data_IF_306264516248
#
_entry.id   IF_306264516248
#
_cell.length_a   1.000
_cell.length_b   1.000
_cell.length_c   1.000
_cell.angle_alpha   90.00
_cell.angle_beta   90.00
_cell.angle_gamma   90.00
#
_symmetry.space_group_name_H-M   'P 1'
#
loop_
_entity.id
_entity.type
_entity.pdbx_description
1 polymer ?
#
# COMPACT_ATOMS: atom_id res chain seq x y z
N UNK A 1 13.16 12.55 -18.71
CA UNK A 1 13.61 11.70 -19.57
C UNK A 1 14.39 10.50 -18.60
N UNK A 2 15.78 10.89 -19.35
CA UNK A 2 17.34 9.67 -18.95
C UNK A 2 17.15 9.51 -16.88
N UNK A 3 17.08 10.54 -16.05
CA UNK A 3 17.05 10.57 -14.56
C UNK A 3 15.49 10.35 -14.02
N UNK A 4 14.72 10.19 -14.81
CA UNK A 4 13.02 10.04 -14.92
C UNK A 4 13.13 8.51 -15.11
N UNK A 5 14.22 7.95 -15.98
CA UNK A 5 13.85 6.01 -15.79
C UNK A 5 14.64 5.88 -14.84
N UNK A 6 15.62 6.77 -15.00
CA UNK A 6 16.84 5.80 -13.28
C UNK A 6 16.03 6.06 -11.88
N UNK A 7 15.06 6.47 -11.94
CA UNK A 7 14.25 6.94 -10.71
C UNK A 7 13.39 6.21 -10.63
N UNK A 8 12.75 5.73 -11.49
CA UNK A 8 11.42 4.50 -11.43
C UNK A 8 11.98 2.84 -11.43
N UNK A 9 13.21 3.03 -11.83
CA UNK A 9 13.96 2.22 -12.15
C UNK A 9 14.78 1.64 -10.10
N UNK A 10 15.01 2.81 -9.74
CA UNK A 10 15.40 2.50 -8.42
C UNK A 10 14.21 1.78 -7.42
N UNK A 11 13.25 2.39 -7.54
CA UNK A 11 12.03 2.05 -6.97
C UNK A 11 11.63 0.38 -6.95
N UNK A 12 11.65 0.07 -8.41
CA UNK A 12 11.69 -1.67 -8.93
C UNK A 12 12.05 -2.76 -7.41
N UNK A 13 13.24 -2.81 -7.14
CA UNK A 13 13.64 -3.41 -6.47
C UNK A 13 12.38 -3.39 -4.75
N UNK A 14 12.40 -2.49 -4.34
CA UNK A 14 11.79 -1.88 -3.02
C UNK A 14 10.18 -2.43 -3.10
N UNK A 15 9.36 -2.12 -4.36
CA UNK A 15 8.21 -2.49 -4.58
C UNK A 15 7.87 -4.42 -4.64
N UNK A 16 9.26 -4.86 -5.31
CA UNK A 16 9.24 -6.49 -5.50
C UNK A 16 9.33 -7.08 -3.93
N UNK A 17 10.46 -6.06 -3.41
CA UNK A 17 10.23 -6.52 -1.67
C UNK A 17 8.88 -6.39 -0.99
N UNK A 18 8.12 -5.48 -1.30
CA UNK A 18 6.89 -5.36 -0.36
C UNK A 18 5.76 -6.38 -1.15
N UNK A 19 6.01 -6.66 -2.21
CA UNK A 19 5.24 -7.90 -3.12
C UNK A 19 5.18 -9.07 -2.21
N UNK A 20 6.27 -9.30 -2.24
CA UNK A 20 7.18 -10.39 -1.34
C UNK A 20 6.84 -11.23 -0.11
N UNK A 21 6.57 -9.84 0.44
CA UNK A 21 6.59 -9.86 1.82
C UNK A 21 4.87 -9.94 2.56
N UNK A 22 3.69 -9.34 1.25
CA UNK A 22 2.32 -9.52 1.42
C UNK A 22 2.28 -10.77 1.17
N UNK A 23 3.04 -11.16 0.11
CA UNK A 23 2.72 -13.01 -0.27
C UNK A 23 2.93 -14.05 1.11
N UNK A 24 3.96 -13.53 1.57
CA UNK A 24 4.62 -14.37 2.89
C UNK A 24 3.57 -14.34 4.11
N UNK A 25 3.17 -13.12 4.44
CA UNK A 25 2.01 -12.65 5.54
C UNK A 25 0.88 -13.36 5.09
N UNK A 26 0.22 -13.82 3.66
CA UNK A 26 -0.84 -14.81 3.25
C UNK A 26 -0.90 -16.17 3.35
N UNK A 27 0.66 -16.12 3.22
CA UNK A 27 0.45 -17.85 3.31
C UNK A 27 0.49 -17.83 4.86
N UNK A 28 1.15 -17.25 5.47
CA UNK A 28 1.37 -17.47 7.02
C UNK A 28 -0.34 -17.56 7.55
N UNK A 29 -1.32 -16.34 7.36
CA UNK A 29 -2.62 -16.40 7.61
C UNK A 29 -3.17 -17.85 6.63
N UNK A 30 -3.40 -18.18 5.86
CA UNK A 30 -3.66 -19.25 5.19
C UNK A 30 -3.16 -20.52 5.93
N UNK A 31 -2.10 -20.85 6.55
CA UNK A 31 -1.73 -21.60 7.51
C UNK A 31 -2.38 -22.00 8.27
N UNK A 32 -2.43 -20.58 9.11
CA UNK A 32 -3.14 -20.20 10.51
C UNK A 32 -4.51 -20.69 10.35
N UNK A 33 -5.45 -20.09 9.30
CA UNK A 33 -6.84 -20.83 9.24
C UNK A 33 -6.77 -22.12 8.23
N UNK A 34 -5.92 -22.77 7.96
CA UNK A 34 -5.84 -24.43 7.94
C UNK A 34 -6.17 -25.39 8.98
N UNK A 35 -4.76 -24.73 10.18
CA UNK A 35 -5.05 -25.33 10.98
C UNK A 35 -6.33 -25.20 12.50
N UNK A 36 -7.92 -24.24 11.76
CA UNK A 36 -8.73 -24.47 12.74
C UNK A 36 -9.61 -25.89 11.95
N UNK A 37 -9.53 -26.48 11.43
CA UNK A 37 -10.16 -27.66 11.70
C UNK A 37 -11.64 -27.38 10.84
N UNK A 38 -12.24 -26.81 10.21
CA UNK A 38 -13.39 -26.34 9.69
C UNK A 38 -13.29 -26.32 8.01
N UNK A 39 -12.05 -26.97 7.34
CA UNK A 39 -11.90 -26.44 5.82
C UNK A 39 -11.80 -28.09 5.17
N UNK A 40 -12.24 -28.82 4.31
CA UNK A 40 -11.52 -29.60 2.83
C UNK A 40 -10.50 -29.21 2.42
N UNK A 41 -9.20 -30.01 2.27
CA UNK A 41 -8.35 -29.58 1.66
C UNK A 41 -8.59 -28.63 0.38
N UNK A 42 -9.83 -29.23 -0.75
CA UNK A 42 -10.00 -28.40 -1.84
C UNK A 42 -10.68 -26.70 -1.81
N UNK A 43 -11.62 -26.75 -0.18
CA UNK A 43 -11.82 -25.64 0.48
C UNK A 43 -10.56 -24.38 0.18
N UNK A 44 -9.36 -24.99 1.31
CA UNK A 44 -8.39 -24.81 1.48
C UNK A 44 -7.67 -24.10 0.41
N UNK A 45 -7.51 -24.88 -0.73
CA UNK A 45 -6.73 -24.45 -1.85
C UNK A 45 -7.67 -23.30 -2.68
N UNK A 46 -8.82 -23.50 -2.92
CA UNK A 46 -9.63 -22.43 -3.85
C UNK A 46 -9.42 -20.85 -2.53
N UNK A 47 -9.75 -21.38 -1.35
CA UNK A 47 -9.35 -19.90 -0.89
C UNK A 47 -7.94 -19.24 -1.00
N UNK A 48 -7.21 -20.11 -0.44
CA UNK A 48 -5.58 -19.70 -0.87
C UNK A 48 -5.35 -19.04 -2.45
N UNK A 49 -5.83 -20.13 -3.28
CA UNK A 49 -5.90 -19.49 -4.46
C UNK A 49 -6.72 -17.90 -4.73
N UNK A 50 -8.01 -18.02 -4.23
CA UNK A 50 -8.59 -16.56 -4.19
C UNK A 50 -8.10 -15.58 -3.97
N UNK A 51 -7.49 -15.28 -2.08
CA UNK A 51 -6.62 -14.74 -1.09
C UNK A 51 -5.37 -14.20 -2.19
N UNK A 52 -4.47 -15.00 -2.96
CA UNK A 52 -3.40 -14.69 -3.57
C UNK A 52 -4.19 -14.10 -4.80
N UNK A 53 -4.70 -14.38 -5.60
CA UNK A 53 -5.42 -13.25 -6.75
C UNK A 53 -5.54 -11.97 -6.30
N UNK A 54 -6.31 -12.57 -5.48
CA UNK A 54 -6.98 -10.59 -4.46
C UNK A 54 -5.97 -9.74 -4.72
N UNK A 55 -4.56 -10.18 -3.51
CA UNK A 55 -3.74 -9.74 -3.41
C UNK A 55 -2.86 -9.05 -4.72
N UNK A 56 -2.65 -9.72 -5.04
CA UNK A 56 -2.06 -9.69 -6.81
C UNK A 56 -2.21 -8.55 -7.60
N UNK A 57 -3.90 -8.39 -7.70
CA UNK A 57 -5.02 -7.51 -8.34
C UNK A 57 -4.49 -6.49 -7.29
N UNK A 58 -4.84 -6.16 -6.15
CA UNK A 58 -4.65 -5.16 -5.25
C UNK A 58 -3.32 -4.33 -5.25
N UNK A 59 -2.24 -5.50 -5.51
CA UNK A 59 -0.44 -4.81 -5.29
C UNK A 59 -0.68 -4.44 -6.96
N UNK A 60 -0.93 -4.94 -7.85
CA UNK A 60 -0.32 -4.33 -9.28
C UNK A 60 -0.76 -2.81 -9.34
N UNK A 61 -1.57 -2.29 -9.41
CA UNK A 61 -1.93 -0.84 -9.84
C UNK A 61 -1.41 0.15 -8.74
N UNK A 62 -1.00 -0.46 -7.24
CA UNK A 62 -0.36 0.72 -6.59
C UNK A 62 0.95 0.82 -7.22
N UNK A 63 1.56 0.09 -6.74
CA UNK A 63 2.84 -0.60 -7.30
C UNK A 63 2.74 0.01 -8.78
N UNK A 64 2.46 -0.01 -9.71
CA UNK A 64 2.27 0.87 -11.14
C UNK A 64 2.08 2.27 -10.68
N UNK A 65 1.64 2.23 -10.05
CA UNK A 65 1.21 3.73 -10.11
C UNK A 65 2.53 4.66 -9.15
N UNK A 66 3.21 3.90 -7.92
CA UNK A 66 4.36 4.39 -7.41
C UNK A 66 5.66 4.40 -8.28
N UNK A 67 5.72 3.86 -9.65
CA UNK A 67 6.98 4.00 -10.50
C UNK A 67 6.49 4.92 -11.44
N UNK A 68 5.63 4.89 -12.19
CA UNK A 68 5.04 6.25 -12.54
C UNK A 68 5.58 7.73 -11.68
N UNK A 69 5.19 7.80 -10.75
CA UNK A 69 5.31 8.81 -10.02
C UNK A 69 6.65 8.81 -9.62
N UNK A 70 7.87 8.21 -9.38
CA UNK A 70 8.76 8.21 -9.19
C UNK A 70 9.67 8.97 -10.38
N UNK A 71 9.14 8.43 -11.79
CA UNK A 71 9.94 8.81 -12.70
C UNK A 71 9.74 10.70 -12.78
N UNK A 72 8.25 11.30 -12.20
CA UNK A 72 8.19 12.56 -12.53
C UNK A 72 9.45 13.63 -11.88
N UNK A 73 9.48 14.24 -12.58
CA UNK A 73 10.75 15.75 -12.55
C UNK A 73 10.22 16.27 -10.90
N UNK A 74 11.28 16.31 -9.94
CA UNK A 74 10.96 16.92 -8.93
C UNK A 74 10.55 15.58 -7.82
N UNK A 75 10.09 14.83 -8.15
CA UNK A 75 9.48 13.86 -7.46
C UNK A 75 10.42 13.52 -6.26
N UNK A 76 9.74 13.43 -4.56
CA UNK A 76 10.44 12.85 -3.67
C UNK A 76 11.45 11.47 -4.28
N UNK A 77 12.28 11.21 -3.30
CA UNK A 77 12.70 9.81 -3.32
C UNK A 77 11.49 8.83 -2.67
N UNK A 78 11.13 8.48 -3.46
CA UNK A 78 9.61 6.92 -3.17
C UNK A 78 10.87 5.96 -2.76
N UNK A 79 11.63 5.88 -3.13
CA UNK A 79 12.39 4.63 -2.75
C UNK A 79 12.64 4.30 -1.94
N UNK A 80 13.67 5.29 -1.28
CA UNK A 80 13.63 5.76 0.45
C UNK A 80 12.16 6.14 1.38
N UNK A 81 11.78 6.85 0.90
CA UNK A 81 10.08 6.67 1.50
C UNK A 81 9.66 5.22 2.09
N UNK A 82 9.39 4.58 0.95
CA UNK A 82 8.94 3.31 0.88
C UNK A 82 9.93 2.28 1.79
N UNK A 83 11.02 2.57 2.15
CA UNK A 83 11.54 2.02 2.38
C UNK A 83 11.68 2.19 4.08
N UNK A 84 11.53 3.11 4.64
CA UNK A 84 10.99 4.00 5.64
C UNK A 84 9.79 3.84 6.19
N UNK A 85 8.62 3.69 5.87
CA UNK A 85 7.32 3.50 5.96
C UNK A 85 7.32 1.59 6.02
N UNK A 86 7.88 1.29 5.67
CA UNK A 86 7.88 -0.69 5.24
C UNK A 86 9.22 -1.22 6.31
N UNK A 87 9.80 -0.72 6.76
CA UNK A 87 10.90 -1.04 7.30
C UNK A 87 11.36 -1.60 6.32
N UNK A 88 11.74 -1.88 4.94
CA UNK A 88 12.58 -2.32 4.29
C UNK A 88 13.89 -2.52 4.13
N UNK A 89 14.59 -2.75 5.23
CA UNK A 89 16.19 -2.47 5.26
C UNK A 89 17.05 -2.73 4.00
N UNK A 90 17.91 -2.72 3.44
CA UNK A 90 19.05 -2.55 2.67
C UNK A 90 19.26 -4.72 2.62
N UNK A 91 19.61 -4.59 3.68
CA UNK A 91 20.12 -6.12 4.28
C UNK A 91 18.89 -6.96 3.96
N UNK A 92 18.09 -6.83 4.13
CA UNK A 92 16.46 -7.66 3.90
C UNK A 92 16.26 -7.56 2.42
N UNK A 93 16.39 -6.25 1.79
CA UNK A 93 16.44 -6.79 0.55
C UNK A 93 16.92 -7.68 -0.25
N UNK A 94 18.44 -7.48 0.07
CA UNK A 94 19.55 -8.45 -0.25
C UNK A 94 19.88 -9.99 0.26
N UNK A 95 18.73 -10.23 1.47
CA UNK A 95 18.85 -11.57 2.02
C UNK A 95 17.46 -12.01 2.00
N UNK A 96 16.51 -12.06 0.62
CA UNK A 96 15.52 -12.62 0.16
C UNK A 96 15.01 -14.39 0.90
N UNK A 97 15.10 -14.48 2.37
CA UNK A 97 14.79 -15.88 2.72
C UNK A 97 13.62 -15.13 3.77
N UNK A 98 12.32 -15.56 3.58
CA UNK A 98 11.10 -15.92 4.37
C UNK A 98 10.38 -15.10 5.20
N UNK A 99 12.00 -14.91 6.58
CA UNK A 99 11.19 -14.66 7.58
C UNK A 99 11.28 -13.13 8.57
N UNK A 100 12.15 -12.63 8.07
CA UNK A 100 12.44 -11.46 8.64
C UNK A 100 11.60 -10.08 7.73
N UNK A 101 10.71 -10.46 6.72
CA UNK A 101 9.88 -9.67 6.04
C UNK A 101 8.98 -8.93 6.80
N UNK A 102 8.43 -10.60 7.45
CA UNK A 102 6.75 -10.73 8.14
C UNK A 102 7.00 -9.78 9.28
N UNK A 103 8.09 -9.97 10.14
CA UNK A 103 8.36 -9.56 11.63
C UNK A 103 8.23 -7.65 11.35
N UNK A 104 9.07 -7.38 10.70
CA UNK A 104 9.24 -6.12 9.97
C UNK A 104 7.77 -5.12 9.91
N UNK A 105 6.43 -5.94 8.99
CA UNK A 105 4.97 -5.84 8.74
C UNK A 105 4.30 -6.01 9.65
N UNK A 106 4.73 -6.53 10.64
CA UNK A 106 3.60 -6.90 11.91
C UNK A 106 3.04 -5.61 12.73
N UNK A 107 1.73 -4.88 11.90
CA UNK A 107 1.05 -4.36 11.98
C UNK A 107 0.08 -5.29 12.90
N UNK A 108 0.06 -5.11 14.60
CA UNK A 108 -1.04 -5.54 15.10
C UNK A 108 -2.20 -4.83 14.91
N UNK A 109 -3.25 -4.99 14.71
CA UNK A 109 -4.72 -4.20 14.56
C UNK A 109 -4.67 -3.95 16.38
N UNK A 110 -4.66 -2.64 16.83
CA UNK A 110 -5.17 -2.27 17.68
C UNK A 110 -6.40 -1.70 17.62
N UNK A 111 -6.96 -2.92 18.07
CA UNK A 111 -8.57 -2.18 18.26
C UNK A 111 -8.71 -1.10 18.86
N UNK A 112 -8.86 0.34 17.71
CA UNK A 112 -9.09 1.53 18.58
C UNK A 112 -10.56 1.80 17.82
N UNK A 113 -11.54 2.63 18.02
CA UNK A 113 -12.35 2.69 17.29
C UNK A 113 -12.21 4.09 17.11
N UNK A 114 -11.86 4.35 14.74
CA UNK A 114 -11.85 5.36 14.50
C UNK A 114 -12.79 6.08 14.20
N UNK A 115 -13.31 6.43 15.25
CA UNK A 115 -14.46 7.34 15.80
C UNK A 115 -14.29 8.56 16.11
N UNK A 116 -13.07 9.66 15.98
CA UNK A 116 -13.77 11.29 16.21
C UNK A 116 -12.53 11.55 15.61
N UNK A 117 -11.61 11.32 14.64
CA UNK A 117 -11.11 12.44 13.23
C UNK A 117 -11.68 13.26 11.95
N UNK A 118 -12.94 13.32 11.85
CA UNK A 118 -13.38 14.60 11.27
C UNK A 118 -14.47 15.43 12.29
N UNK A 119 -13.59 16.13 12.97
CA UNK A 119 -14.70 17.39 13.60
C UNK A 119 -14.20 18.84 12.73
N UNK A 120 -15.10 19.37 12.01
CA UNK A 120 -15.21 20.60 11.65
C UNK A 120 -13.75 21.39 11.45
N UNK A 121 -14.15 21.42 9.50
CA UNK A 121 -13.45 22.67 9.25
C UNK A 121 -14.90 23.83 9.38
N UNK A 122 -14.25 25.32 10.11
CA UNK A 122 -15.46 25.98 10.19
C UNK A 122 -15.19 26.52 9.15
N UNK A 123 -16.17 27.64 8.42
CA UNK A 123 -16.54 28.05 7.36
C UNK A 123 -15.76 29.97 7.78
N UNK A 124 -15.77 30.26 6.05
CA UNK A 124 -15.48 31.84 6.18
C UNK A 124 -16.76 32.32 4.70
N UNK A 125 -16.89 33.44 4.72
CA UNK A 125 -18.27 33.59 4.06
C UNK A 125 -18.44 34.16 2.24
N UNK A 126 -19.62 33.79 2.41
CA UNK A 126 -19.91 34.64 0.33
C UNK A 126 -19.97 35.87 0.77
N UNK A 127 -19.21 36.84 -0.10
CA UNK A 127 -19.50 38.04 -0.48
C UNK A 127 -18.33 38.19 -2.04
N UNK A 128 -19.21 38.26 -2.69
CA UNK A 128 -19.61 39.15 -3.88
C UNK A 128 -20.19 39.45 -4.80
N UNK A 129 -20.87 40.64 -4.30
CA UNK A 129 -22.45 41.13 -5.02
C UNK A 129 -21.31 41.49 -6.59
N UNK A 130 -22.16 41.57 -7.49
CA UNK A 130 -22.12 42.31 -8.49
C UNK A 130 -23.67 41.89 -9.38
N UNK A 131 -24.81 43.26 -9.56
CA UNK A 131 -25.62 43.54 -10.74
C UNK A 131 -26.31 42.53 -11.23
N UNK A 132 -27.57 43.82 -10.70
CA UNK A 132 -28.79 43.60 -12.03
C UNK A 132 -29.74 44.16 -11.88
N UNK A 133 -30.18 45.48 -12.49
CA UNK A 133 -31.14 45.84 -13.09
C UNK A 133 -31.76 46.28 -12.72
N UNK A 134 -33.02 47.47 -12.05
CA UNK A 134 -34.02 47.98 -11.92
C UNK A 134 -34.27 49.25 -12.68
N UNK A 135 -35.15 49.19 -13.24
CA UNK A 135 -35.50 49.65 -14.62
C UNK A 135 -37.38 50.35 -14.13
N UNK A 136 -37.48 51.44 -15.16
CA UNK A 136 -38.79 52.01 -15.30
C UNK A 136 -39.12 53.09 -13.79
#
# INVERSE_FOLDING_TARGET
AFNESLRADAVTPTVAALRSAAADIVDAELARVARRGDFTDDQRAEVARTVHRVVQRLLHEPTVRVRELAGQPGAPDYARALRDLFALDAAVLTAAEGDHLVEALKISPATAPVADALGTIPSAPSETGTAATQQS
#
